data_IF_947826722370
#
_entry.id   IF_947826722370
#
_cell.length_a   1.000
_cell.length_b   1.000
_cell.length_c   1.000
_cell.angle_alpha   90.00
_cell.angle_beta   90.00
_cell.angle_gamma   90.00
#
_symmetry.space_group_name_H-M   'P 1'
#
loop_
_entity.id
_entity.type
_entity.pdbx_description
1 polymer ?
#
# COMPACT_ATOMS: atom_id res chain seq x y z
N UNK A 1 -7.02 -39.97 -0.94
CA UNK A 1 -6.82 -39.28 0.42
C UNK A 1 -5.83 -38.43 0.10
N UNK A 2 -5.90 -37.12 -0.64
CA UNK A 2 -4.88 -36.54 -1.36
C UNK A 2 -4.09 -35.18 -0.14
N UNK A 3 -3.45 -35.51 0.08
CA UNK A 3 -2.03 -34.65 0.88
C UNK A 3 -1.29 -34.08 -0.25
N UNK A 4 -2.06 -33.38 -0.72
CA UNK A 4 -1.42 -32.38 -1.52
C UNK A 4 -0.66 -31.34 -0.45
N UNK A 5 0.64 -31.39 -0.36
CA UNK A 5 1.77 -30.64 0.16
C UNK A 5 1.66 -29.41 -0.06
N UNK A 6 1.24 -28.61 0.06
CA UNK A 6 0.73 -26.77 -0.58
C UNK A 6 2.36 -26.62 -0.49
N UNK A 7 3.25 -26.66 -1.42
CA UNK A 7 4.06 -26.03 -1.68
C UNK A 7 4.49 -24.99 -0.91
N UNK A 8 4.66 -24.21 0.08
CA UNK A 8 5.05 -23.35 0.66
C UNK A 8 6.03 -22.93 -0.04
N UNK A 9 5.73 -21.67 -1.06
CA UNK A 9 7.16 -21.32 -1.72
C UNK A 9 8.01 -20.34 -0.75
N UNK A 10 9.30 -20.51 -0.42
CA UNK A 10 10.24 -19.71 0.34
C UNK A 10 9.75 -18.40 0.26
N UNK A 11 9.57 -17.37 1.56
CA UNK A 11 9.37 -16.29 2.64
C UNK A 11 9.67 -15.46 1.03
N UNK A 12 8.75 -15.06 0.20
CA UNK A 12 9.26 -13.84 -0.42
C UNK A 12 9.91 -12.72 -0.02
N UNK A 13 10.68 -12.52 -0.72
CA UNK A 13 11.67 -10.92 0.03
C UNK A 13 10.40 -10.07 0.00
N UNK A 14 11.04 -8.79 0.22
CA UNK A 14 9.57 -7.16 0.36
C UNK A 14 9.68 -7.04 -1.43
N UNK A 15 8.50 -6.51 -1.79
CA UNK A 15 8.85 -6.06 -3.15
C UNK A 15 9.84 -5.30 -2.86
N UNK A 16 10.44 -5.05 -4.42
CA UNK A 16 10.77 -3.37 -4.58
C UNK A 16 10.46 -2.13 -5.05
N UNK A 17 9.14 -2.92 -5.57
CA UNK A 17 8.03 -1.76 -5.94
C UNK A 17 7.16 -2.15 -5.78
N UNK A 18 6.03 -1.37 -4.97
CA UNK A 18 4.92 -1.44 -4.76
C UNK A 18 3.88 -0.41 -5.81
N UNK A 19 2.56 -1.09 -6.38
CA UNK A 19 1.84 -0.54 -7.62
C UNK A 19 0.75 -0.50 -6.54
N UNK A 20 -0.04 0.75 -7.52
CA UNK A 20 -1.17 1.50 -6.82
C UNK A 20 -1.65 1.90 -8.20
N UNK A 21 -3.74 1.52 -8.19
CA UNK A 21 -4.18 1.95 -9.26
C UNK A 21 -4.36 3.47 -8.48
N UNK A 22 -3.79 4.84 -9.73
CA UNK A 22 -3.89 6.24 -8.97
C UNK A 22 -5.29 6.61 -9.57
N UNK A 23 -6.41 5.77 -10.03
CA UNK A 23 -7.89 6.22 -10.79
C UNK A 23 -8.62 6.33 -9.15
N UNK A 24 -9.66 7.38 -9.40
CA UNK A 24 -10.48 7.78 -7.96
C UNK A 24 -11.30 6.71 -7.62
N UNK A 25 -11.75 5.68 -8.64
CA UNK A 25 -12.64 4.61 -7.80
C UNK A 25 -11.90 3.75 -7.09
N UNK A 26 -10.62 3.75 -7.49
CA UNK A 26 -9.81 2.67 -7.32
C UNK A 26 -9.01 2.99 -5.62
N UNK A 27 -8.76 4.09 -5.24
CA UNK A 27 -8.48 4.38 -3.94
C UNK A 27 -9.48 3.98 -2.92
N UNK A 28 -10.79 4.15 -2.92
CA UNK A 28 -11.14 4.61 -1.95
C UNK A 28 -11.78 3.05 -1.48
N UNK A 29 -11.44 1.77 -2.16
CA UNK A 29 -10.77 0.15 -1.71
C UNK A 29 -9.50 -0.54 -1.34
N UNK A 30 -9.62 -1.45 -0.79
CA UNK A 30 -8.35 -1.74 -0.54
C UNK A 30 -7.83 -2.78 -2.24
N UNK A 31 -7.16 -2.05 -3.11
CA UNK A 31 -6.29 -2.66 -4.17
C UNK A 31 -5.31 -3.59 -4.10
N UNK A 32 -5.95 -4.95 -4.39
CA UNK A 32 -5.05 -5.92 -4.61
C UNK A 32 -3.91 -6.03 -5.65
N UNK A 33 -2.92 -6.83 -5.50
CA UNK A 33 -1.54 -6.72 -6.70
C UNK A 33 -1.23 -8.48 -6.54
N UNK A 34 -0.94 -9.26 -7.27
CA UNK A 34 -0.06 -10.53 -8.00
C UNK A 34 1.05 -9.98 -8.26
N UNK A 35 2.42 -10.67 -7.33
CA UNK A 35 4.17 -10.25 -8.40
C UNK A 35 4.03 -11.54 -8.36
N UNK A 36 3.66 -12.74 -8.69
CA UNK A 36 4.27 -14.05 -9.42
C UNK A 36 4.88 -14.04 -11.24
N UNK A 37 4.27 -12.29 -11.60
CA UNK A 37 5.08 -11.97 -13.32
C UNK A 37 6.10 -11.20 -12.98
N UNK A 38 6.89 -10.82 -14.38
CA UNK A 38 7.34 -9.87 -14.57
C UNK A 38 6.87 -8.32 -14.34
N UNK A 39 5.67 -8.31 -14.25
CA UNK A 39 4.88 -7.36 -13.87
C UNK A 39 3.71 -7.25 -13.12
N UNK A 40 3.80 -6.47 -11.89
CA UNK A 40 2.63 -6.51 -10.81
C UNK A 40 0.87 -6.21 -11.90
N UNK A 41 0.14 -7.75 -10.95
CA UNK A 41 -0.97 -7.45 -11.87
C UNK A 41 -2.49 -7.23 -10.71
N UNK A 42 -3.16 -6.45 -11.16
CA UNK A 42 -4.82 -6.26 -10.15
C UNK A 42 -5.23 -7.45 -10.33
N UNK A 43 -5.47 -7.72 -8.71
CA UNK A 43 -6.51 -8.78 -8.98
C UNK A 43 -7.86 -8.12 -8.27
N UNK A 44 -7.76 -7.58 -7.71
CA UNK A 44 -9.22 -6.27 -7.48
C UNK A 44 -9.63 -5.70 -8.25
N UNK A 45 -10.63 -5.52 -9.55
CA UNK A 45 -11.49 -5.08 -10.11
C UNK A 45 -12.61 -4.50 -10.07
N UNK A 46 -13.23 -4.25 -8.79
CA UNK A 46 -14.62 -3.80 -8.56
C UNK A 46 -13.74 -2.81 -7.74
N UNK A 47 -13.89 -1.46 -9.29
CA UNK A 47 -14.42 -0.35 -8.71
C UNK A 47 -15.99 -0.14 -8.33
N UNK A 48 -15.69 0.23 -6.87
CA UNK A 48 -17.09 0.53 -5.91
C UNK A 48 -17.55 1.65 -6.71
N UNK A 49 -16.91 2.43 -6.76
CA UNK A 49 -17.16 3.76 -8.15
C UNK A 49 -17.32 3.56 -9.88
N UNK A 50 -18.16 4.21 -10.35
CA UNK A 50 -18.10 4.78 -11.62
C UNK A 50 -16.88 5.46 -12.14
N UNK A 51 -15.93 5.30 -12.81
CA UNK A 51 -15.13 5.88 -13.63
C UNK A 51 -15.69 7.36 -14.17
N UNK A 52 -15.38 8.60 -13.07
CA UNK A 52 -16.12 9.99 -12.90
C UNK A 52 -15.03 11.10 -14.29
N UNK A 53 -14.23 9.96 -14.95
CA UNK A 53 -13.53 10.93 -15.89
C UNK A 53 -12.20 11.80 -14.96
N UNK A 54 -11.96 11.70 -13.80
CA UNK A 54 -11.05 12.34 -13.08
C UNK A 54 -9.62 12.57 -13.91
N UNK A 55 -9.13 12.87 -14.29
CA UNK A 55 -7.48 13.06 -14.45
C UNK A 55 -6.69 12.06 -13.94
N UNK A 56 -5.93 11.42 -14.10
CA UNK A 56 -4.88 10.76 -13.35
C UNK A 56 -3.69 12.05 -13.33
N UNK A 57 -3.47 11.89 -12.11
CA UNK A 57 -2.10 12.55 -11.08
C UNK A 57 -0.80 12.04 -12.31
N UNK A 58 -0.16 13.58 -11.79
CA UNK A 58 0.87 13.48 -12.90
C UNK A 58 2.20 12.67 -12.34
N UNK A 59 2.58 12.11 -12.63
CA UNK A 59 3.81 11.46 -11.66
C UNK A 59 4.65 12.36 -10.97
N UNK A 60 4.94 11.60 -9.98
CA UNK A 60 6.30 12.83 -8.94
C UNK A 60 7.66 12.18 -9.73
N UNK A 61 8.41 13.29 -9.81
CA UNK A 61 9.66 12.75 -10.02
C UNK A 61 10.61 11.92 -9.01
N UNK A 62 11.71 11.28 -9.70
CA UNK A 62 12.28 10.59 -8.93
C UNK A 62 13.04 10.94 -7.62
N UNK A 63 12.62 10.95 -6.72
CA UNK A 63 13.56 11.39 -5.23
C UNK A 63 14.53 11.12 -4.21
N UNK A 64 15.60 11.55 -4.48
CA UNK A 64 16.43 11.10 -3.09
C UNK A 64 15.76 10.49 -2.51
N UNK A 65 15.97 9.42 -1.31
CA UNK A 65 15.13 9.12 -0.25
C UNK A 65 16.75 8.41 0.72
N UNK A 66 16.73 8.38 1.64
CA UNK A 66 17.22 8.02 2.73
C UNK A 66 16.36 7.68 3.92
N UNK A 67 17.07 6.24 4.31
CA UNK A 67 16.43 5.51 5.55
C UNK A 67 17.18 6.06 7.06
N UNK A 68 16.29 6.43 7.80
CA UNK A 68 16.99 6.37 9.32
C UNK A 68 16.07 5.69 9.92
N UNK A 69 16.85 4.85 10.77
CA UNK A 69 16.22 4.20 12.01
C UNK A 69 15.14 5.17 12.90
N UNK A 70 14.21 4.38 13.06
CA UNK A 70 12.68 4.89 13.82
C UNK A 70 13.40 4.97 15.17
N UNK A 71 13.64 6.01 15.88
CA UNK A 71 13.71 5.81 17.52
C UNK A 71 12.17 5.72 17.93
N UNK A 72 12.92 5.04 19.26
CA UNK A 72 11.11 4.34 20.01
C UNK A 72 9.97 5.21 20.06
N UNK A 73 10.03 6.41 20.11
CA UNK A 73 8.85 7.74 20.21
C UNK A 73 8.45 7.39 19.44
N UNK A 74 9.01 7.27 17.56
CA UNK A 74 7.80 7.26 16.05
C UNK A 74 7.81 5.50 16.12
N UNK A 75 7.40 4.54 16.89
CA UNK A 75 7.29 3.28 16.77
C UNK A 75 5.72 3.50 16.64
N UNK A 76 4.90 4.02 17.74
CA UNK A 76 3.50 3.98 17.56
C UNK A 76 3.84 5.66 17.65
N UNK A 77 2.54 6.29 16.65
CA UNK A 77 2.00 8.17 16.71
C UNK A 77 1.11 8.21 16.18
N UNK A 78 -0.04 8.99 16.49
CA UNK A 78 -1.02 9.58 15.26
C UNK A 78 -0.86 10.19 14.36
N UNK A 79 -1.57 10.38 14.01
CA UNK A 79 -1.52 11.00 12.11
C UNK A 79 -1.22 12.65 12.24
N UNK A 80 0.00 12.78 12.94
CA UNK A 80 0.72 13.70 12.37
C UNK A 80 2.53 13.87 12.98
N UNK A 81 2.95 14.69 11.74
CA UNK A 81 4.46 14.67 11.58
C UNK A 81 4.98 13.46 11.00
N UNK A 82 5.42 12.52 11.98
CA UNK A 82 6.69 11.68 10.53
C UNK A 82 5.82 10.61 10.17
N UNK A 83 5.14 10.72 9.37
CA UNK A 83 4.29 10.07 8.15
C UNK A 83 4.93 8.96 7.46
N UNK A 84 5.90 9.13 6.58
CA UNK A 84 6.40 8.47 5.49
C UNK A 84 7.03 7.50 6.54
N UNK A 85 6.95 5.85 6.22
CA UNK A 85 7.65 4.85 7.14
C UNK A 85 8.00 3.75 6.56
N UNK A 86 8.99 2.67 6.29
CA UNK A 86 9.14 1.76 5.77
C UNK A 86 8.70 0.46 7.00
N UNK A 87 7.95 -0.36 6.68
CA UNK A 87 7.60 -1.23 7.96
C UNK A 87 7.18 -0.70 9.53
N UNK A 88 6.83 -1.26 10.89
CA UNK A 88 6.06 -1.03 11.54
C UNK A 88 4.82 -0.88 11.75
N UNK A 89 4.07 -0.39 12.91
CA UNK A 89 2.51 -0.79 13.29
C UNK A 89 2.00 0.67 11.80
N UNK A 90 1.12 0.65 11.46
CA UNK A 90 0.64 1.90 10.88
C UNK A 90 -0.32 2.97 12.04
N UNK A 91 -0.21 4.17 10.94
CA UNK A 91 -0.79 5.60 11.87
C UNK A 91 -2.03 5.80 11.43
N UNK A 92 -2.67 5.29 12.00
CA UNK A 92 -4.46 5.28 10.91
C UNK A 92 -4.59 7.09 11.21
N UNK A 93 -5.22 7.06 9.99
CA UNK A 93 -5.64 8.46 10.03
C UNK A 93 -7.36 8.19 10.71
N UNK A 94 -7.79 6.91 10.11
CA UNK A 94 -9.21 6.30 10.41
C UNK A 94 -9.18 5.17 11.67
N UNK A 95 -9.85 4.21 11.79
CA UNK A 95 -9.61 2.85 12.43
C UNK A 95 -8.54 2.03 11.51
N UNK A 96 -7.88 0.79 12.18
CA UNK A 96 -6.87 0.18 11.76
C UNK A 96 -7.67 -0.76 10.60
N UNK A 97 -6.50 -1.15 9.71
CA UNK A 97 -7.05 -1.70 8.36
C UNK A 97 -6.05 -2.59 7.96
N UNK A 98 -5.65 -3.90 7.96
CA UNK A 98 -5.13 -4.82 8.09
C UNK A 98 -5.61 -6.08 7.45
N UNK A 99 -5.68 -5.55 5.50
CA UNK A 99 -6.45 -6.63 4.51
C UNK A 99 -5.69 -7.76 4.59
N UNK A 100 -6.77 -8.72 4.27
CA UNK A 100 -6.70 -9.88 4.05
C UNK A 100 -5.67 -10.33 2.53
N UNK A 101 -5.05 -11.58 2.67
CA UNK A 101 -4.46 -11.93 1.36
C UNK A 101 -5.42 -12.08 0.82
N UNK A 102 -5.41 -12.56 -0.75
CA UNK A 102 -6.81 -12.83 -1.43
C UNK A 102 -6.57 -14.44 -2.29
N UNK A 103 -5.42 -14.80 -1.61
CA UNK A 103 -5.07 -16.20 -1.86
C UNK A 103 -5.22 -17.15 -0.99
N UNK A 104 -4.75 -16.50 0.26
CA UNK A 104 -3.68 -17.30 1.73
C UNK A 104 -4.76 -16.84 2.86
N UNK A 105 -5.65 -16.28 2.48
CA UNK A 105 -6.73 -15.56 3.82
C UNK A 105 -5.90 -15.27 5.26
N UNK A 106 -4.59 -14.93 5.07
CA UNK A 106 -3.65 -14.23 5.93
C UNK A 106 -3.91 -12.93 5.79
N UNK A 107 -3.90 -12.13 7.39
CA UNK A 107 -3.46 -10.80 7.31
C UNK A 107 -2.33 -10.49 6.34
N UNK A 108 -2.20 -9.47 6.32
CA UNK A 108 -1.11 -8.82 5.27
C UNK A 108 -0.37 -7.43 6.45
N UNK A 109 0.66 -7.71 7.04
CA UNK A 109 1.44 -6.21 7.56
C UNK A 109 1.85 -5.62 6.82
N UNK A 110 2.03 -4.42 7.10
CA UNK A 110 2.44 -3.14 6.20
C UNK A 110 4.05 -3.41 5.98
N UNK A 111 4.04 -3.28 5.08
CA UNK A 111 5.49 -2.73 4.88
C UNK A 111 5.81 -1.33 4.74
N UNK A 112 5.00 -0.48 3.73
CA UNK A 112 5.10 1.08 3.89
C UNK A 112 4.13 1.97 4.14
N UNK A 113 4.11 3.02 4.15
CA UNK A 113 2.93 4.31 4.60
C UNK A 113 3.58 5.14 4.35
N UNK A 114 3.24 6.43 3.37
CA UNK A 114 3.60 7.54 2.59
C UNK A 114 1.91 8.72 2.75
N UNK A 115 2.48 10.17 3.32
CA UNK A 115 1.48 10.46 3.35
C UNK A 115 1.22 11.68 2.30
N UNK A 116 -0.09 12.22 2.56
CA UNK A 116 -0.14 12.80 1.27
C UNK A 116 0.86 14.53 1.05
N UNK A 117 1.58 14.64 1.98
CA UNK A 117 2.12 15.93 1.85
C UNK A 117 3.51 15.53 1.92
N UNK A 118 4.13 15.87 0.73
CA UNK A 118 5.97 16.18 0.43
C UNK A 118 5.65 17.26 0.47
N UNK A 119 7.35 17.74 0.47
CA UNK A 119 7.51 19.14 0.59
C UNK A 119 7.70 19.90 -0.53
N UNK A 120 7.30 19.45 -1.91
CA UNK A 120 7.31 20.04 -3.01
C UNK A 120 5.86 20.47 -3.45
N UNK A 121 4.56 20.91 -2.47
CA UNK A 121 3.39 20.92 -2.92
C UNK A 121 2.54 19.59 -3.07
N UNK A 122 1.20 19.82 -3.79
CA UNK A 122 0.91 18.52 -4.10
C UNK A 122 1.10 18.20 -5.72
N UNK A 123 2.07 17.11 -5.86
CA UNK A 123 2.18 16.64 -7.04
C UNK A 123 2.32 15.51 -6.58
N UNK A 124 1.71 14.54 -7.77
CA UNK A 124 1.24 13.10 -7.80
C UNK A 124 0.05 12.77 -6.96
N UNK A 125 -0.14 11.86 -6.10
CA UNK A 125 -1.48 11.51 -5.55
C UNK A 125 -2.37 12.66 -4.86
N UNK A 126 -1.32 13.16 -4.15
CA UNK A 126 -1.58 14.14 -3.77
C UNK A 126 -2.50 14.86 -3.67
N UNK A 127 -2.36 15.67 -5.28
CA UNK A 127 -3.56 16.70 -6.00
C UNK A 127 -4.75 16.17 -5.53
N UNK A 128 -5.21 14.53 -5.43
CA UNK A 128 -6.75 13.96 -5.01
C UNK A 128 -6.66 13.52 -4.14
N UNK A 129 -5.98 13.94 -3.02
CA UNK A 129 -6.21 12.93 -1.86
C UNK A 129 -5.17 13.69 -0.64
N UNK A 130 -5.79 13.89 0.60
CA UNK A 130 -5.63 14.79 1.75
C UNK A 130 -4.95 13.90 2.90
N UNK A 131 -4.51 12.55 2.76
CA UNK A 131 -4.52 11.40 3.81
C UNK A 131 -3.23 10.61 3.86
N UNK A 132 -3.33 9.54 3.74
CA UNK A 132 -2.14 8.60 4.07
C UNK A 132 -2.17 7.64 3.05
N UNK A 133 -1.18 6.71 1.98
CA UNK A 133 -1.41 5.14 1.87
C UNK A 133 -0.71 4.10 2.74
N UNK A 134 -1.55 3.70 2.70
CA UNK A 134 -0.54 2.23 3.31
C UNK A 134 -0.61 1.09 2.29
N UNK A 135 0.92 0.54 2.47
CA UNK A 135 1.17 -0.83 1.51
C UNK A 135 1.53 -1.99 2.54
N UNK A 136 1.02 -3.36 2.15
CA UNK A 136 1.14 -4.36 2.83
C UNK A 136 1.82 -5.23 1.81
N UNK A 137 2.13 -6.40 2.11
CA UNK A 137 2.99 -7.51 1.48
C UNK A 137 2.31 -9.10 2.66
N UNK A 138 2.04 -9.66 1.67
CA UNK A 138 2.36 -11.45 1.67
C UNK A 138 3.37 -12.16 1.04
N UNK A 139 4.16 -12.67 2.30
CA UNK A 139 5.38 -12.98 1.77
C UNK A 139 5.24 -14.13 1.54
N UNK A 140 3.88 -15.37 1.82
CA UNK A 140 4.25 -16.59 1.13
C UNK A 140 3.46 -16.71 -0.31
N UNK A 141 2.66 -15.69 -0.68
CA UNK A 141 1.76 -15.47 -2.08
C UNK A 141 2.23 -14.34 -3.09
N UNK A 142 3.18 -13.62 -2.31
CA UNK A 142 3.37 -12.32 -3.36
C UNK A 142 2.04 -11.49 -3.84
N UNK A 143 1.34 -11.40 -2.62
CA UNK A 143 0.76 -10.02 -2.98
C UNK A 143 0.70 -9.12 -2.34
N UNK A 144 0.56 -7.79 -3.28
CA UNK A 144 0.67 -6.20 -2.30
C UNK A 144 -1.24 -5.92 -2.21
N UNK A 145 -1.26 -5.44 -0.59
CA UNK A 145 -2.33 -4.88 -0.92
C UNK A 145 -2.23 -3.31 -0.93
N UNK A 146 -2.93 -2.20 -1.51
CA UNK A 146 -2.45 -0.62 -1.11
C UNK A 146 -4.41 -0.45 -0.37
N UNK A 147 -3.86 0.45 0.63
CA UNK A 147 -5.32 1.41 1.25
C UNK A 147 -5.05 2.90 1.27
N UNK A 148 -5.88 3.39 0.96
CA UNK A 148 -5.69 4.81 1.78
C UNK A 148 -6.87 5.51 2.75
N UNK A 149 -6.79 6.34 3.62
CA UNK A 149 -7.46 7.03 3.89
C UNK A 149 -7.22 8.61 3.86
N UNK A 150 -8.02 8.88 4.57
CA UNK A 150 -8.94 10.72 4.05
C UNK A 150 -8.98 11.07 5.49
N UNK A 151 -8.72 12.33 5.91
CA UNK A 151 -10.07 13.37 6.68
C UNK A 151 -11.12 13.56 6.47
#
# INVERSE_FOLDING_TARGET
MDAAFAHRPARAAVPRTIVACPNFPCMWDTQCFSHEGEAPISVQRVNRFADIGMPVPDPVPDLPATFHPAPPRWHVQDWFGNINRVGGVGTWVQDEIYPTCPSCARTMPIVAQFGAFTPFGAPGWEQWTEGVIYAFWCRDCRFSAITSQQT
#
